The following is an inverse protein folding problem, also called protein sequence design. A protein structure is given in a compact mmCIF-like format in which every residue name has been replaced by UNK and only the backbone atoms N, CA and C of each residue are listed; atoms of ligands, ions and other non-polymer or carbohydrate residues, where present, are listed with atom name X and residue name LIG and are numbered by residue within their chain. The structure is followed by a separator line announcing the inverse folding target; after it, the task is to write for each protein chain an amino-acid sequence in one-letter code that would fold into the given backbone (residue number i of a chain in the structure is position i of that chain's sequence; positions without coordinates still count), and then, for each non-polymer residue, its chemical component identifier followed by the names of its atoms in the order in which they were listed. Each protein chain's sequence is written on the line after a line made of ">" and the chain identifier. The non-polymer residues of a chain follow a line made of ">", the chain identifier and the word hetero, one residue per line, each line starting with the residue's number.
data_IF_455120715857
#
_entry.id   IF_455120715857
#
_cell.length_a   1.000
_cell.length_b   1.000
_cell.length_c   1.000
_cell.angle_alpha   90.00
_cell.angle_beta   90.00
_cell.angle_gamma   90.00
#
_symmetry.space_group_name_H-M   'P 1'
#
loop_
_entity.id
_entity.type
_entity.pdbx_description
1 polymer ?
#
# COMPACT_ATOMS: atom_id res chain seq x y z
N UNK A 1 66.48 -81.66 16.58
CA UNK A 1 66.54 -80.26 17.23
C UNK A 1 67.61 -79.42 17.35
N UNK A 2 66.38 -78.27 17.83
CA UNK A 2 66.79 -76.86 18.08
C UNK A 2 65.90 -75.67 18.48
N UNK A 3 65.19 -75.18 19.35
CA UNK A 3 64.68 -73.76 19.93
C UNK A 3 63.57 -73.53 19.26
N UNK A 4 62.28 -74.06 19.59
CA UNK A 4 61.05 -72.64 19.73
C UNK A 4 60.43 -72.41 21.19
N UNK A 5 61.40 -72.62 22.40
CA UNK A 5 60.40 -72.52 23.70
C UNK A 5 61.87 -71.44 24.14
N UNK A 6 62.26 -69.99 23.85
CA UNK A 6 62.92 -69.35 24.59
C UNK A 6 62.19 -68.04 24.78
N UNK A 7 60.84 -67.58 24.57
CA UNK A 7 60.33 -66.26 24.43
C UNK A 7 58.91 -66.60 25.85
N UNK A 8 58.47 -67.68 26.23
CA UNK A 8 57.37 -67.37 26.99
C UNK A 8 57.64 -68.46 28.53
N UNK A 9 58.78 -68.15 29.00
CA UNK A 9 59.39 -68.36 30.28
C UNK A 9 59.82 -67.26 31.00
N UNK A 10 58.86 -66.98 31.03
CA UNK A 10 58.94 -66.12 32.68
C UNK A 10 58.05 -64.38 32.81
N UNK A 11 56.44 -65.27 32.36
CA UNK A 11 55.25 -64.32 33.17
C UNK A 11 55.26 -65.22 33.93
N UNK A 12 55.84 -65.62 35.48
CA UNK A 12 55.94 -65.50 36.83
C UNK A 12 54.25 -64.76 37.44
N UNK A 13 53.21 -66.06 37.27
CA UNK A 13 51.60 -64.71 37.22
C UNK A 13 52.29 -65.12 38.82
N UNK A 14 52.35 -63.67 39.50
CA UNK A 14 51.99 -63.21 40.64
C UNK A 14 50.45 -63.13 41.07
N UNK A 15 50.26 -64.24 41.43
CA UNK A 15 48.67 -63.79 41.65
C UNK A 15 47.46 -62.72 42.72
N UNK A 16 46.80 -62.25 42.28
CA UNK A 16 46.53 -60.97 42.46
C UNK A 16 46.17 -61.21 44.08
N UNK A 17 46.40 -60.36 45.16
CA UNK A 17 45.62 -60.42 46.66
C UNK A 17 44.80 -60.28 46.29
N UNK A 18 43.68 -61.15 47.14
CA UNK A 18 42.35 -60.47 47.87
C UNK A 18 41.98 -59.11 47.52
N UNK A 19 43.02 -58.49 48.35
CA UNK A 19 42.85 -57.05 48.76
C UNK A 19 43.09 -56.26 47.48
N UNK A 20 43.84 -56.82 46.74
CA UNK A 20 43.86 -56.20 45.65
C UNK A 20 42.88 -56.02 44.41
N UNK A 21 42.57 -57.13 44.68
CA UNK A 21 40.61 -57.21 44.05
C UNK A 21 39.80 -56.37 44.43
N UNK A 22 39.66 -56.62 45.77
CA UNK A 22 38.57 -55.92 46.48
C UNK A 22 38.99 -54.20 46.16
N UNK A 23 40.26 -53.93 46.46
CA UNK A 23 40.56 -52.40 45.90
C UNK A 23 39.79 -51.91 44.29
N UNK A 24 40.60 -52.91 43.65
CA UNK A 24 39.89 -52.54 42.25
C UNK A 24 38.97 -52.68 41.83
N UNK A 25 37.63 -53.44 42.48
CA UNK A 25 36.69 -53.36 42.17
C UNK A 25 35.78 -52.48 43.02
N UNK A 26 36.17 -51.95 43.98
CA UNK A 26 35.79 -50.90 44.51
C UNK A 26 36.23 -49.57 44.23
N UNK A 27 37.44 -49.57 43.25
CA UNK A 27 37.89 -48.28 42.59
C UNK A 27 37.05 -48.22 41.26
N UNK A 28 36.59 -49.32 40.89
CA UNK A 28 35.74 -49.42 39.87
C UNK A 28 34.52 -49.05 39.13
N UNK A 29 33.70 -49.52 40.56
CA UNK A 29 32.91 -48.90 41.14
C UNK A 29 32.34 -47.42 40.98
N UNK A 30 33.48 -46.67 41.66
CA UNK A 30 33.54 -45.36 41.63
C UNK A 30 33.50 -44.71 40.74
N UNK A 31 34.65 -45.16 39.72
CA UNK A 31 34.91 -44.52 38.94
C UNK A 31 33.74 -44.65 37.87
N UNK A 32 32.92 -46.00 37.48
CA UNK A 32 32.39 -46.02 37.12
C UNK A 32 30.53 -45.36 37.66
N UNK A 33 30.62 -44.92 38.28
CA UNK A 33 29.44 -44.49 38.77
C UNK A 33 29.24 -42.70 38.89
N UNK A 34 30.85 -42.43 39.16
CA UNK A 34 31.45 -40.96 38.90
C UNK A 34 31.05 -40.82 37.23
N UNK A 35 31.71 -41.24 36.20
CA UNK A 35 31.21 -41.71 34.90
C UNK A 35 30.08 -41.44 34.45
N UNK A 36 28.93 -42.52 35.23
CA UNK A 36 27.76 -42.43 34.53
C UNK A 36 26.77 -40.86 34.84
N UNK A 37 27.00 -40.54 36.19
CA UNK A 37 26.74 -39.42 36.93
C UNK A 37 27.32 -37.66 35.94
N UNK A 38 28.48 -37.82 35.46
CA UNK A 38 29.09 -37.06 34.42
C UNK A 38 28.38 -36.91 33.35
N UNK A 39 28.15 -37.83 32.46
CA UNK A 39 27.48 -38.18 30.85
C UNK A 39 26.06 -37.85 31.46
N UNK A 40 25.38 -38.41 32.35
CA UNK A 40 23.59 -38.25 32.73
C UNK A 40 23.52 -36.38 32.59
N UNK A 41 24.68 -36.04 33.16
CA UNK A 41 24.33 -34.24 33.76
C UNK A 41 24.84 -33.46 32.53
N UNK A 42 26.13 -34.00 31.51
CA UNK A 42 25.99 -33.45 30.25
C UNK A 42 25.13 -33.27 29.46
N UNK A 43 24.41 -34.75 29.12
CA UNK A 43 23.52 -35.12 28.31
C UNK A 43 22.09 -34.31 28.92
N UNK A 44 22.01 -33.39 30.11
CA UNK A 44 20.57 -32.80 30.44
C UNK A 44 20.90 -31.83 30.03
N UNK A 45 22.07 -30.81 30.16
CA UNK A 45 22.41 -29.57 29.64
C UNK A 45 22.40 -29.48 27.95
N UNK A 46 23.37 -30.03 27.66
CA UNK A 46 22.96 -30.13 25.76
C UNK A 46 21.40 -30.40 25.26
N UNK A 47 20.54 -31.14 26.02
CA UNK A 47 18.91 -31.09 25.69
C UNK A 47 18.46 -29.58 26.04
N UNK A 48 18.72 -29.38 27.29
CA UNK A 48 17.90 -28.22 27.81
C UNK A 48 18.53 -26.84 26.56
N UNK A 49 19.69 -26.66 26.56
CA UNK A 49 20.33 -25.80 25.69
C UNK A 49 19.65 -26.07 24.29
N UNK A 50 19.65 -27.19 23.50
CA UNK A 50 19.11 -27.51 22.42
C UNK A 50 17.21 -27.51 22.40
N UNK A 51 17.01 -27.33 22.95
CA UNK A 51 15.33 -26.78 23.62
C UNK A 51 15.11 -25.41 23.27
N UNK A 52 16.26 -24.54 24.32
CA UNK A 52 15.87 -23.21 23.96
C UNK A 52 16.42 -22.63 22.72
N UNK A 53 17.89 -23.30 21.89
CA UNK A 53 17.99 -22.58 21.23
C UNK A 53 16.72 -23.09 20.12
N UNK A 54 16.06 -24.29 19.77
CA UNK A 54 15.28 -24.73 19.09
C UNK A 54 13.44 -23.76 19.06
N UNK A 55 13.45 -23.28 20.08
CA UNK A 55 12.15 -22.49 20.42
C UNK A 55 12.53 -20.97 19.93
N UNK A 56 14.05 -20.51 20.26
CA UNK A 56 14.19 -18.91 19.51
C UNK A 56 14.22 -18.82 18.06
N UNK A 57 14.62 -20.61 17.23
CA UNK A 57 14.76 -20.87 15.98
C UNK A 57 13.47 -20.56 15.85
N UNK A 58 12.44 -21.16 16.59
CA UNK A 58 10.89 -21.32 16.00
C UNK A 58 10.28 -19.89 15.64
N UNK A 59 10.38 -19.26 16.78
CA UNK A 59 10.00 -17.70 17.36
C UNK A 59 10.69 -16.65 15.52
N UNK A 60 12.19 -17.10 15.48
CA UNK A 60 12.81 -16.25 14.90
C UNK A 60 12.43 -16.42 12.81
N UNK A 61 12.15 -17.68 13.12
CA UNK A 61 11.16 -18.31 11.64
C UNK A 61 9.75 -17.67 11.31
N UNK A 62 9.24 -17.88 12.41
CA UNK A 62 8.03 -17.33 12.35
C UNK A 62 7.83 -15.58 12.30
N UNK A 63 8.85 -14.91 12.75
CA UNK A 63 8.91 -13.78 12.72
C UNK A 63 9.27 -13.22 10.93
N UNK A 64 10.02 -13.69 10.38
CA UNK A 64 10.47 -13.72 9.18
C UNK A 64 9.15 -13.87 8.22
N UNK A 65 8.66 -15.05 8.56
CA UNK A 65 7.35 -15.68 7.65
C UNK A 65 5.95 -14.43 7.93
N UNK A 66 5.65 -14.26 8.90
CA UNK A 66 5.14 -13.12 9.23
C UNK A 66 5.79 -11.49 8.53
N UNK A 67 6.87 -11.43 9.05
CA UNK A 67 7.46 -10.00 8.07
C UNK A 67 6.80 -10.53 6.34
N UNK A 68 7.29 -11.15 5.96
CA UNK A 68 6.93 -11.63 4.41
C UNK A 68 5.87 -11.58 4.21
N UNK A 69 4.47 -11.84 4.47
CA UNK A 69 3.42 -12.03 4.23
C UNK A 69 2.78 -10.43 4.22
N UNK A 70 2.97 -9.77 5.25
CA UNK A 70 2.99 -8.37 5.39
C UNK A 70 3.30 -7.86 4.84
N UNK A 71 4.31 -8.11 3.69
CA UNK A 71 4.45 -7.13 3.10
C UNK A 71 3.74 -6.57 1.68
N UNK A 72 2.46 -7.60 1.48
CA UNK A 72 1.61 -7.69 0.40
C UNK A 72 0.12 -7.30 1.13
N UNK A 73 -0.32 -8.34 1.99
CA UNK A 73 -0.90 -8.84 2.88
C UNK A 73 -1.46 -7.58 4.31
N UNK A 74 -0.51 -6.24 4.67
CA UNK A 74 -0.56 -5.77 5.80
C UNK A 74 -1.78 -5.60 6.26
N UNK A 75 -2.35 -5.02 5.40
CA UNK A 75 -4.11 -4.20 5.58
C UNK A 75 -5.17 -5.61 6.31
N UNK A 76 -5.14 -7.03 5.32
CA UNK A 76 -5.51 -7.86 5.71
C UNK A 76 -5.65 -9.08 6.71
N UNK A 77 -3.69 -8.71 6.81
CA UNK A 77 -3.30 -9.57 7.81
C UNK A 77 -3.79 -9.78 9.42
N UNK A 78 -4.88 -10.67 9.79
CA UNK A 78 -5.25 -10.72 11.62
C UNK A 78 -4.99 -12.14 11.78
N UNK A 79 -5.11 -12.89 11.32
CA UNK A 79 -4.40 -14.23 11.47
C UNK A 79 -3.69 -15.21 10.44
N UNK A 80 -2.39 -15.84 11.11
CA UNK A 80 -1.30 -16.82 10.85
C UNK A 80 -1.32 -17.86 11.12
N UNK A 81 -2.15 -18.78 10.52
CA UNK A 81 -2.29 -20.32 10.55
C UNK A 81 -2.15 -21.17 9.80
N UNK A 82 -1.39 -20.94 8.59
CA UNK A 82 -1.13 -21.71 7.46
C UNK A 82 -2.16 -22.49 6.46
N UNK A 83 -3.55 -21.85 6.81
CA UNK A 83 -4.45 -22.03 6.72
C UNK A 83 -4.92 -21.34 5.32
N UNK A 84 -5.93 -20.74 4.43
CA UNK A 84 -6.77 -19.91 3.52
C UNK A 84 -5.20 -18.82 2.87
N UNK A 85 -5.63 -18.01 2.90
CA UNK A 85 -4.97 -16.93 2.16
C UNK A 85 -3.71 -16.19 1.94
N UNK A 86 -3.13 -16.46 3.03
CA UNK A 86 -1.96 -15.51 4.15
C UNK A 86 -1.38 -16.78 4.62
N UNK A 87 -0.22 -17.43 3.91
CA UNK A 87 0.54 -18.80 4.61
C UNK A 87 2.00 -18.44 5.04
N UNK A 88 1.67 -18.03 6.71
CA UNK A 88 2.47 -17.48 7.77
C UNK A 88 2.15 -18.08 9.11
N UNK A 89 3.22 -17.94 9.97
CA UNK A 89 2.61 -18.31 11.17
C UNK A 89 3.84 -19.30 11.62
N UNK A 90 3.06 -20.74 12.31
CA UNK A 90 3.99 -21.85 12.77
C UNK A 90 3.88 -22.91 11.35
N UNK A 91 4.00 -23.64 11.05
CA UNK A 91 4.27 -24.97 9.72
C UNK A 91 4.28 -25.93 10.56
N UNK A 92 3.01 -26.46 10.78
CA UNK A 92 2.56 -27.78 11.28
C UNK A 92 3.94 -28.91 11.28
N UNK A 93 4.17 -28.98 9.89
CA UNK A 93 5.54 -30.24 9.14
C UNK A 93 6.80 -29.60 10.25
N UNK A 94 7.01 -28.62 10.69
CA UNK A 94 8.54 -28.80 11.35
C UNK A 94 8.69 -29.10 13.09
N UNK A 95 7.20 -29.38 13.62
CA UNK A 95 7.11 -29.54 14.69
C UNK A 95 7.68 -30.87 15.34
N UNK A 96 7.62 -31.25 14.13
CA UNK A 96 8.26 -32.62 14.99
C UNK A 96 9.48 -32.66 15.09
N UNK A 97 10.52 -32.11 13.96
CA UNK A 97 11.61 -31.02 14.89
C UNK A 97 12.39 -30.43 16.15
N UNK A 98 10.57 -30.15 17.00
CA UNK A 98 10.65 -29.69 18.21
C UNK A 98 9.91 -30.44 19.45
N UNK A 99 10.07 -32.08 19.83
CA UNK A 99 9.07 -32.62 19.99
C UNK A 99 8.82 -31.70 21.66
N UNK A 100 9.14 -31.29 22.50
CA UNK A 100 9.37 -30.79 23.97
C UNK A 100 8.55 -29.41 23.66
N UNK A 101 7.82 -28.96 22.66
CA UNK A 101 6.90 -27.68 22.80
C UNK A 101 5.55 -28.27 23.05
N UNK A 102 4.98 -27.29 23.90
CA UNK A 102 3.99 -27.92 24.65
C UNK A 102 3.01 -27.21 24.00
N UNK A 103 2.91 -25.58 23.66
CA UNK A 103 1.78 -24.73 22.84
C UNK A 103 2.84 -23.66 22.28
N UNK A 104 1.58 -23.28 21.69
CA UNK A 104 1.75 -21.70 20.48
C UNK A 104 0.99 -21.05 20.46
N UNK A 105 1.31 -19.88 20.27
CA UNK A 105 0.44 -18.73 19.85
C UNK A 105 1.14 -18.07 19.70
N UNK A 106 0.28 -17.27 18.18
CA UNK A 106 0.86 -16.18 17.18
C UNK A 106 -0.88 -15.02 17.42
N UNK A 107 -0.82 -13.65 17.59
CA UNK A 107 -1.81 -13.04 17.55
C UNK A 107 -1.41 -11.45 16.86
N UNK A 108 -1.90 -11.36 15.99
CA UNK A 108 -1.56 -10.03 15.37
C UNK A 108 -2.78 -9.35 15.78
N UNK A 109 -2.15 -7.92 16.47
CA UNK A 109 -3.24 -6.74 16.95
C UNK A 109 -2.68 -5.78 16.29
N UNK A 110 -3.48 -5.09 15.75
CA UNK A 110 -3.89 -3.57 15.55
C UNK A 110 -3.60 -2.62 16.65
N UNK A 111 -2.53 -1.59 16.73
CA UNK A 111 -2.41 -0.80 17.32
C UNK A 111 -3.45 0.14 17.57
N UNK A 112 -4.41 0.74 17.99
CA UNK A 112 -5.55 1.94 17.95
C UNK A 112 -4.62 3.19 17.56
N UNK A 113 -5.34 3.73 16.44
CA UNK A 113 -4.89 5.29 16.10
C UNK A 113 -3.03 4.79 15.41
N UNK A 114 -2.49 4.09 14.70
CA UNK A 114 -1.51 3.62 14.40
C UNK A 114 -1.39 3.14 13.14
N UNK A 115 -0.26 3.23 12.21
CA UNK A 115 -0.29 1.98 10.88
C UNK A 115 0.62 0.58 11.51
N UNK A 116 0.11 0.74 12.77
CA UNK A 116 1.76 -0.27 13.53
C UNK A 116 0.64 -1.34 13.68
N UNK A 117 0.80 -2.79 13.39
CA UNK A 117 0.19 -4.06 13.86
C UNK A 117 1.78 -4.63 15.06
N UNK A 118 1.06 -4.94 16.03
CA UNK A 118 1.87 -5.59 17.14
C UNK A 118 1.48 -7.18 17.07
N UNK A 119 2.59 -7.62 16.23
CA UNK A 119 2.87 -9.39 16.28
C UNK A 119 3.56 -9.72 17.50
N UNK A 120 3.06 -11.18 18.53
CA UNK A 120 3.06 -11.26 19.73
C UNK A 120 3.07 -12.98 19.03
N UNK A 121 4.36 -13.33 19.38
CA UNK A 121 4.46 -14.90 19.30
C UNK A 121 5.01 -15.65 21.12
N UNK A 122 4.46 -16.35 21.36
CA UNK A 122 4.66 -16.88 22.51
C UNK A 122 4.80 -18.39 22.27
N UNK A 123 5.79 -18.91 22.70
CA UNK A 123 6.02 -20.30 22.64
C UNK A 123 6.18 -20.95 24.21
N UNK A 124 5.82 -22.03 24.42
CA UNK A 124 5.50 -22.72 25.95
C UNK A 124 6.52 -24.25 25.53
N UNK A 125 7.44 -24.76 26.31
CA UNK A 125 8.14 -26.04 26.80
C UNK A 125 8.24 -26.14 27.79
N UNK A 126 8.85 -27.75 27.47
CA UNK A 126 8.95 -28.53 29.13
C UNK A 126 10.19 -28.25 29.58
N UNK A 127 10.92 -27.77 30.59
CA UNK A 127 12.36 -28.47 31.22
C UNK A 127 12.15 -28.72 32.55
N UNK A 128 12.53 -30.19 32.33
CA UNK A 128 12.65 -31.05 33.56
C UNK A 128 11.46 -30.79 34.67
N UNK A 129 10.25 -30.51 33.80
CA UNK A 129 9.16 -31.09 34.48
C UNK A 129 8.49 -29.63 34.92
N UNK A 130 9.27 -28.35 34.57
CA UNK A 130 8.95 -27.16 35.01
C UNK A 130 8.27 -26.32 33.30
N UNK A 131 7.16 -26.08 33.25
CA UNK A 131 6.50 -25.14 31.72
C UNK A 131 7.61 -23.74 32.09
N UNK A 132 8.25 -23.76 30.85
CA UNK A 132 8.73 -22.35 30.29
C UNK A 132 8.41 -21.85 29.06
N UNK A 133 7.85 -20.13 29.42
CA UNK A 133 7.73 -19.63 28.35
C UNK A 133 8.46 -18.65 27.49
N UNK A 134 8.35 -18.26 26.36
CA UNK A 134 9.03 -17.45 25.64
C UNK A 134 7.96 -16.32 24.86
N UNK A 135 7.81 -15.54 25.25
CA UNK A 135 7.33 -14.24 24.38
C UNK A 135 8.10 -13.28 23.77
N UNK A 136 7.90 -12.95 22.35
CA UNK A 136 8.64 -12.23 21.32
C UNK A 136 7.39 -10.94 21.08
N UNK A 137 7.88 -9.79 20.59
CA UNK A 137 7.09 -9.37 20.40
C UNK A 137 7.65 -8.07 19.42
N UNK A 138 6.91 -7.84 18.37
CA UNK A 138 7.44 -7.37 17.22
C UNK A 138 6.00 -6.33 16.83
N UNK A 139 7.02 -4.82 16.22
CA UNK A 139 6.06 -4.68 15.46
C UNK A 139 6.15 -4.15 14.07
N UNK A 140 5.17 -4.67 13.13
CA UNK A 140 4.80 -4.12 11.88
C UNK A 140 4.56 -3.13 11.89
N UNK A 141 5.64 -1.92 10.73
CA UNK A 141 5.25 -0.89 10.24
C UNK A 141 4.33 -1.36 8.65
N UNK A 142 3.57 -0.68 8.13
CA UNK A 142 3.24 -0.55 7.18
C UNK A 142 4.23 -0.90 5.57
N UNK A 143 4.52 -1.52 5.01
CA UNK A 143 5.56 -1.42 3.72
C UNK A 143 5.12 0.26 3.36
N UNK A 144 6.48 0.48 2.73
CA UNK A 144 6.31 1.77 2.01
C UNK A 144 5.39 1.48 0.59
N UNK A 145 4.79 2.47 0.49
CA UNK A 145 3.84 1.71 -1.13
C UNK A 145 4.90 1.60 -2.00
N UNK A 146 4.17 0.48 -2.91
CA UNK A 146 5.03 0.54 -3.90
C UNK A 146 5.15 2.13 -5.00
N UNK A 147 6.30 2.14 -5.27
CA UNK A 147 7.12 3.45 -6.18
C UNK A 147 5.74 3.35 -7.29
N UNK A 148 5.21 4.85 -7.38
CA UNK A 148 4.07 5.23 -8.37
C UNK A 148 3.93 4.27 -9.56
N UNK A 149 3.30 4.20 -10.83
CA UNK A 149 3.78 4.14 -11.92
C UNK A 149 3.16 5.91 -12.60
N UNK A 150 3.37 5.38 -14.61
CA UNK A 150 3.18 6.38 -14.71
C UNK A 150 2.04 5.92 -16.03
N UNK A 151 1.41 6.37 -16.62
CA UNK A 151 0.75 6.24 -17.74
C UNK A 151 1.04 7.30 -18.79
N UNK A 152 1.34 7.30 -20.23
CA UNK A 152 2.00 8.25 -20.88
C UNK A 152 1.09 7.87 -22.53
N UNK A 153 1.00 8.75 -23.44
CA UNK A 153 -0.01 8.62 -24.69
C UNK A 153 0.05 9.87 -25.80
N UNK A 154 -0.47 8.82 -27.21
CA UNK A 154 -0.52 10.19 -27.76
C UNK A 154 -2.18 9.97 -28.32
N UNK A 155 -3.24 10.58 -28.08
CA UNK A 155 -4.65 10.32 -28.93
C UNK A 155 -4.51 11.07 -29.98
N UNK A 156 -4.99 10.51 -31.41
CA UNK A 156 -4.75 10.56 -32.50
C UNK A 156 -5.98 10.56 -33.28
N UNK A 157 -6.50 11.70 -34.18
CA UNK A 157 -8.12 11.27 -34.98
C UNK A 157 -7.76 10.25 -36.59
N UNK A 158 -8.86 9.21 -36.26
CA UNK A 158 -8.90 8.47 -37.01
C UNK A 158 -8.58 8.96 -38.89
N UNK A 159 -8.60 10.57 -39.14
CA UNK A 159 -8.82 11.07 -40.28
C UNK A 159 -7.56 11.52 -41.04
N UNK A 160 -6.46 11.12 -39.70
CA UNK A 160 -5.14 12.12 -40.33
C UNK A 160 -4.06 11.85 -39.52
N UNK A 161 -3.95 10.59 -38.36
CA UNK A 161 -3.07 10.64 -37.29
C UNK A 161 -2.53 11.92 -36.39
N UNK A 162 -3.13 12.67 -36.82
CA UNK A 162 -2.28 14.04 -36.49
C UNK A 162 -3.37 14.03 -34.57
N UNK A 163 -2.12 14.46 -33.75
CA UNK A 163 -2.51 14.89 -32.38
C UNK A 163 -3.96 15.60 -31.84
N UNK A 164 -4.36 14.96 -31.10
CA UNK A 164 -5.97 15.90 -30.94
C UNK A 164 -5.85 16.29 -29.29
N UNK A 165 -5.58 17.50 -29.08
CA UNK A 165 -5.35 17.86 -27.77
C UNK A 165 -7.31 18.16 -27.43
N UNK A 166 -7.49 18.70 -26.32
CA UNK A 166 -8.69 18.69 -25.62
C UNK A 166 -9.47 17.73 -25.35
N UNK A 167 -8.71 16.61 -25.16
CA UNK A 167 -9.78 14.98 -24.65
C UNK A 167 -9.75 15.47 -23.48
N UNK A 168 -10.45 15.13 -22.63
CA UNK A 168 -10.99 14.47 -21.05
C UNK A 168 -10.06 12.99 -21.26
N UNK A 169 -9.58 12.82 -20.40
CA UNK A 169 -8.90 11.25 -20.01
C UNK A 169 -8.77 11.17 -18.46
N UNK A 170 -9.98 9.86 -17.97
CA UNK A 170 -10.21 9.87 -16.75
C UNK A 170 -10.15 8.00 -16.76
N UNK A 171 -9.23 7.98 -15.91
CA UNK A 171 -8.73 6.64 -15.05
C UNK A 171 -9.11 6.22 -13.63
N UNK A 172 -9.96 5.25 -14.24
CA UNK A 172 -10.50 4.64 -12.94
C UNK A 172 -9.72 3.38 -12.23
N UNK A 173 -9.35 3.10 -11.21
CA UNK A 173 -8.55 2.19 -10.62
C UNK A 173 -9.70 1.40 -10.32
N UNK A 174 -9.48 -0.15 -10.57
CA UNK A 174 -10.45 -1.31 -9.99
C UNK A 174 -9.57 -2.13 -8.86
N UNK A 175 -9.86 -1.39 -7.66
CA UNK A 175 -9.40 -2.18 -6.63
C UNK A 175 -10.51 -2.99 -5.97
N UNK A 176 -10.40 -3.63 -5.12
CA UNK A 176 -11.62 -5.08 -4.55
C UNK A 176 -12.19 -4.00 -3.53
N UNK A 177 -12.17 -3.02 -3.02
CA UNK A 177 -12.60 -2.03 -1.84
C UNK A 177 -12.87 -0.47 -2.29
N UNK A 178 -12.18 0.09 -2.89
CA UNK A 178 -12.30 1.72 -3.23
C UNK A 178 -12.33 1.97 -4.68
N UNK A 179 -12.90 2.74 -5.58
CA UNK A 179 -13.02 3.29 -6.51
C UNK A 179 -12.02 4.78 -6.41
N UNK A 180 -10.72 4.71 -6.87
CA UNK A 180 -10.03 6.17 -7.16
C UNK A 180 -10.41 6.54 -8.66
N UNK A 181 -10.55 7.57 -9.00
CA UNK A 181 -10.81 8.33 -10.06
C UNK A 181 -9.78 9.18 -10.47
N UNK A 182 -8.83 9.40 -11.39
CA UNK A 182 -7.89 10.24 -11.70
C UNK A 182 -8.22 10.75 -13.33
N UNK A 183 -7.96 12.20 -13.40
CA UNK A 183 -8.49 12.75 -14.65
C UNK A 183 -7.57 13.81 -14.94
N UNK A 184 -6.71 13.73 -16.26
CA UNK A 184 -5.72 14.12 -16.95
C UNK A 184 -6.77 14.68 -18.17
N UNK A 185 -6.18 16.05 -18.64
CA UNK A 185 -6.58 16.85 -20.05
C UNK A 185 -5.35 16.66 -20.77
N UNK A 186 -6.19 16.36 -22.28
CA UNK A 186 -4.76 16.22 -22.94
C UNK A 186 -4.33 17.27 -24.13
N UNK A 187 -2.87 17.63 -23.24
CA UNK A 187 -2.12 18.83 -23.82
C UNK A 187 -1.19 18.07 -24.81
N UNK A 188 -0.54 18.87 -25.59
CA UNK A 188 0.78 18.37 -26.03
C UNK A 188 1.80 18.71 -25.21
N UNK A 189 2.81 17.71 -24.98
CA UNK A 189 3.77 18.27 -24.02
C UNK A 189 4.80 17.00 -24.13
N UNK A 190 6.02 17.85 -24.79
CA UNK A 190 7.13 16.82 -25.35
C UNK A 190 8.08 16.50 -23.52
N UNK A 191 7.88 15.23 -23.97
CA UNK A 191 8.57 14.47 -22.84
C UNK A 191 10.43 14.73 -22.74
N UNK A 192 10.58 14.60 -21.51
CA UNK A 192 12.04 15.02 -21.72
C UNK A 192 13.38 13.11 -22.40
N UNK A 193 12.05 12.34 -23.03
CA UNK A 193 12.81 11.51 -24.10
C UNK A 193 13.05 11.78 -25.39
N UNK A 194 12.52 13.22 -25.47
CA UNK A 194 11.95 13.85 -27.38
C UNK A 194 10.87 12.96 -27.94
N UNK A 195 10.02 12.29 -27.33
CA UNK A 195 8.95 11.97 -27.48
C UNK A 195 7.39 12.86 -27.67
N UNK A 196 6.63 12.84 -28.14
CA UNK A 196 5.37 14.01 -28.00
C UNK A 196 4.57 13.03 -27.58
N UNK A 197 3.84 13.21 -25.83
CA UNK A 197 3.12 12.58 -25.52
C UNK A 197 1.95 13.64 -25.65
N UNK A 198 0.20 13.45 -25.50
CA UNK A 198 -0.42 14.05 -25.45
C UNK A 198 -1.29 14.04 -24.12
N UNK A 199 -1.27 13.33 -23.31
CA UNK A 199 -1.45 13.19 -21.99
C UNK A 199 -0.71 12.38 -21.22
N UNK A 200 -0.33 13.40 -19.46
CA UNK A 200 0.91 12.39 -18.50
C UNK A 200 0.36 12.46 -17.53
N UNK A 201 0.44 11.80 -16.77
CA UNK A 201 -0.26 11.14 -15.30
C UNK A 201 0.87 11.67 -14.44
N UNK A 202 1.97 11.69 -14.84
CA UNK A 202 3.45 12.11 -14.37
C UNK A 202 3.17 13.62 -13.50
N UNK A 203 4.23 13.73 -12.72
CA UNK A 203 4.86 14.85 -11.71
C UNK A 203 5.41 16.06 -13.06
N UNK A 204 4.88 16.92 -12.75
CA UNK A 204 5.22 18.63 -13.58
C UNK A 204 6.52 18.67 -13.84
N UNK A 205 7.37 18.66 -11.90
CA UNK A 205 8.26 18.78 -11.71
C UNK A 205 9.42 18.01 -12.05
N UNK A 206 8.91 16.67 -11.59
CA UNK A 206 10.23 15.71 -11.98
C UNK A 206 9.85 14.83 -12.75
N UNK A 207 8.86 14.64 -13.77
CA UNK A 207 8.23 13.36 -14.68
C UNK A 207 7.79 12.60 -13.84
N UNK A 208 7.62 12.67 -12.98
CA UNK A 208 7.97 11.18 -11.76
C UNK A 208 6.32 10.41 -11.87
N UNK A 209 6.22 9.39 -11.39
CA UNK A 209 4.71 8.75 -11.55
C UNK A 209 3.84 9.07 -10.30
N UNK A 210 2.62 9.55 -10.71
CA UNK A 210 1.59 9.53 -10.02
C UNK A 210 0.55 8.58 -9.61
N UNK A 211 0.72 7.47 -10.30
CA UNK A 211 -0.50 6.33 -10.44
C UNK A 211 -0.14 5.02 -9.38
N UNK A 212 -0.99 4.58 -8.19
CA UNK A 212 -1.00 3.65 -8.13
C UNK A 212 -0.51 2.54 -8.28
N UNK A 213 0.01 1.67 -8.56
CA UNK A 213 0.22 0.21 -9.10
C UNK A 213 -0.97 -0.92 -9.02
N UNK A 214 -0.84 -1.43 -10.19
CA UNK A 214 -2.25 -2.17 -10.16
C UNK A 214 -3.68 -1.82 -11.56
N UNK A 215 -4.11 -2.27 -11.43
CA UNK A 215 -5.52 -2.34 -12.64
C UNK A 215 -6.18 -1.25 -12.54
N UNK A 216 -6.06 -0.29 -13.92
CA UNK A 216 -6.88 0.67 -14.43
C UNK A 216 -7.65 0.90 -15.72
N UNK A 217 -8.69 1.47 -15.54
CA UNK A 217 -9.81 1.49 -16.80
C UNK A 217 -9.40 2.67 -17.48
N UNK A 218 -9.25 2.73 -18.75
CA UNK A 218 -9.30 4.45 -19.49
C UNK A 218 -10.74 4.56 -20.35
N UNK A 219 -11.33 6.31 -19.68
CA UNK A 219 -12.27 6.33 -20.74
C UNK A 219 -12.04 7.81 -20.64
N UNK A 220 -11.60 8.25 -21.80
CA UNK A 220 -11.34 9.27 -23.28
C UNK A 220 -12.65 10.10 -23.41
N UNK A 221 -13.07 10.92 -23.49
CA UNK A 221 -14.07 11.84 -23.81
C UNK A 221 -14.01 13.12 -24.61
N UNK A 222 -14.92 13.50 -25.51
CA UNK A 222 -14.42 14.98 -26.47
C UNK A 222 -15.99 15.10 -27.29
N UNK A 223 -16.28 16.20 -27.20
CA UNK A 223 -17.02 16.60 -27.88
C UNK A 223 -17.01 16.17 -29.57
N UNK A 224 -18.10 15.78 -29.97
CA UNK A 224 -18.02 15.54 -31.58
C UNK A 224 -17.18 13.97 -31.64
N UNK A 225 -16.51 13.18 -31.40
CA UNK A 225 -15.85 11.94 -30.75
C UNK A 225 -16.25 11.25 -30.16
N UNK A 226 -16.39 9.71 -31.02
CA UNK A 226 -17.14 8.67 -29.92
C UNK A 226 -15.87 8.76 -28.93
N UNK A 227 -16.83 8.43 -27.25
CA UNK A 227 -15.89 8.01 -26.19
C UNK A 227 -15.23 6.91 -26.28
N UNK A 228 -13.76 6.80 -26.22
CA UNK A 228 -12.82 5.84 -26.08
C UNK A 228 -12.59 5.10 -24.83
N UNK A 229 -13.03 3.51 -24.85
CA UNK A 229 -13.10 2.64 -23.64
C UNK A 229 -11.67 1.41 -24.41
N UNK A 230 -11.00 1.25 -23.43
CA UNK A 230 -9.33 0.23 -24.48
C UNK A 230 -10.35 -1.13 -24.29
N UNK A 231 -11.87 -1.19 -25.16
CA UNK A 231 -12.32 -2.48 -24.84
C UNK A 231 -12.83 -3.20 -23.91
N UNK A 232 -12.66 -2.30 -22.82
CA UNK A 232 -13.39 -2.68 -21.16
C UNK A 232 -11.79 -3.60 -20.62
N UNK A 233 -10.77 -3.55 -21.58
CA UNK A 233 -9.58 -4.06 -20.89
C UNK A 233 -8.81 -3.30 -20.01
N UNK A 234 -8.73 -3.72 -18.72
CA UNK A 234 -7.74 -3.04 -17.63
C UNK A 234 -6.38 -2.83 -18.12
N UNK A 235 -5.67 -1.71 -17.90
CA UNK A 235 -4.33 -1.63 -18.33
C UNK A 235 -3.47 -2.38 -16.59
N UNK A 236 -2.53 -2.94 -16.88
CA UNK A 236 -1.79 -3.36 -15.93
C UNK A 236 -0.64 -2.21 -15.45
N UNK A 237 -0.64 -1.18 -14.13
CA UNK A 237 0.75 -0.36 -14.04
C UNK A 237 1.60 -1.14 -13.26
N UNK A 238 2.78 -1.55 -13.46
CA UNK A 238 3.93 -2.13 -12.49
C UNK A 238 4.55 -0.75 -11.50
N UNK A 239 4.84 -0.94 -10.69
CA UNK A 239 5.47 -0.01 -9.30
C UNK A 239 7.19 0.43 -10.56
N UNK A 240 6.89 1.55 -10.43
CA UNK A 240 8.10 2.64 -11.21
C UNK A 240 8.14 2.33 -12.64
N UNK A 241 6.87 1.33 -13.08
CA UNK A 241 7.08 1.28 -14.95
C UNK A 241 6.36 2.71 -15.95
N UNK A 242 6.96 2.97 -17.00
CA UNK A 242 6.18 4.09 -17.45
C UNK A 242 5.49 3.50 -18.52
N UNK A 243 4.45 3.33 -18.57
CA UNK A 243 3.49 3.00 -19.60
C UNK A 243 2.89 3.74 -20.66
N UNK A 244 3.04 3.05 -22.05
CA UNK A 244 2.73 3.87 -23.62
C UNK A 244 1.25 3.24 -23.87
N UNK A 245 0.24 4.23 -23.79
CA UNK A 245 -0.85 3.94 -24.65
C UNK A 245 -1.39 4.93 -25.65
N UNK A 246 -0.83 4.18 -26.47
CA UNK A 246 -1.12 5.22 -28.61
C UNK A 246 -2.58 5.16 -28.38
N UNK A 247 -3.86 5.84 -28.66
CA UNK A 247 -5.00 5.21 -29.12
C UNK A 247 -5.83 6.60 -30.18
N UNK A 248 -6.57 5.87 -30.90
CA UNK A 248 -7.09 6.96 -31.86
C UNK A 248 -8.12 6.44 -31.84
N UNK A 249 -9.19 8.34 -31.27
CA UNK A 249 -10.50 8.81 -31.55
C UNK A 249 -11.31 9.04 -32.71
N UNK A 250 -12.64 8.20 -32.83
CA UNK A 250 -13.11 8.01 -34.13
C UNK A 250 -14.29 9.71 -34.08
N UNK A 251 -13.74 10.07 -35.39
CA UNK A 251 -14.84 10.95 -35.19
C UNK A 251 -16.53 10.59 -35.90
N UNK A 252 -17.50 11.34 -34.48
CA UNK A 252 -18.95 10.58 -34.52
C UNK A 252 -19.23 12.31 -34.88
N UNK A 253 -19.76 12.80 -35.89
CA UNK A 253 -20.47 13.98 -35.70
C UNK A 253 -22.08 13.57 -35.23
N UNK A 254 -22.25 14.37 -34.25
CA UNK A 254 -23.62 14.58 -33.64
C UNK A 254 -23.99 15.09 -34.85
N UNK A 255 -25.40 13.92 -35.00
CA UNK A 255 -25.45 14.72 -36.20
C UNK A 255 -26.26 15.76 -36.39
N UNK A 256 -26.28 16.54 -37.28
CA UNK A 256 -26.95 18.27 -37.62
C UNK A 256 -28.35 17.86 -37.07
N UNK A 257 -28.85 19.15 -35.99
CA UNK A 257 -30.40 19.26 -35.38
C UNK A 257 -31.33 18.97 -36.55
N UNK A 258 -31.94 17.61 -36.67
CA UNK A 258 -33.37 17.42 -37.67
C UNK A 258 -34.48 18.03 -37.06
N UNK A 259 -34.71 19.26 -37.78
CA UNK A 259 -35.74 19.79 -37.70
C UNK A 259 -37.34 19.20 -38.56
N UNK A 260 -38.32 19.51 -37.81
CA UNK A 260 -39.20 19.32 -38.42
C UNK A 260 -40.19 17.73 -37.44
N UNK A 261 -39.60 17.14 -36.39
CA UNK A 261 -40.52 16.26 -35.87
C UNK A 261 -41.64 17.17 -34.99
N UNK A 262 -41.73 18.49 -34.41
CA UNK A 262 -42.34 19.44 -33.63
C UNK A 262 -42.45 19.18 -32.40
N UNK A 263 -41.22 18.55 -31.47
CA UNK A 263 -40.59 18.05 -30.57
C UNK A 263 -39.19 18.54 -30.21
N UNK A 264 -39.18 19.84 -29.72
CA UNK A 264 -37.56 20.31 -28.97
C UNK A 264 -36.54 19.61 -28.30
N UNK A 265 -35.69 18.55 -28.76
CA UNK A 265 -35.34 17.74 -28.84
C UNK A 265 -33.78 17.96 -28.01
N UNK A 266 -32.74 18.12 -27.38
CA UNK A 266 -31.40 18.07 -27.69
C UNK A 266 -30.53 17.22 -28.77
N UNK A 267 -30.29 17.32 -29.55
CA UNK A 267 -29.22 18.73 -29.86
C UNK A 267 -29.96 20.33 -30.70
N UNK A 268 -31.62 19.84 -30.47
CA UNK A 268 -32.14 21.38 -31.38
C UNK A 268 -32.30 22.57 -29.91
N UNK A 269 -31.91 23.42 -30.66
CA UNK A 269 -32.31 24.75 -30.01
C UNK A 269 -33.61 25.75 -30.22
N UNK A 270 -33.77 26.95 -30.21
CA UNK A 270 -34.91 27.78 -30.86
C UNK A 270 -33.85 28.19 -31.52
N UNK A 271 -32.92 28.45 -31.51
CA UNK A 271 -31.29 29.12 -32.40
C UNK A 271 -31.48 28.16 -33.71
N UNK A 272 -31.69 27.22 -33.73
CA UNK A 272 -31.25 26.32 -34.58
C UNK A 272 -32.21 25.54 -35.36
N UNK A 273 -33.74 24.90 -34.67
CA UNK A 273 -34.53 24.78 -34.72
C UNK A 273 -35.83 25.10 -34.33
N UNK A 274 -36.10 26.42 -35.09
CA UNK A 274 -37.24 27.89 -34.68
C UNK A 274 -38.89 26.81 -34.88
N UNK A 275 -38.60 25.89 -36.17
CA UNK A 275 -39.66 24.78 -36.05
C UNK A 275 -40.40 24.08 -35.24
N UNK A 276 -39.48 23.91 -34.31
CA UNK A 276 -40.03 23.05 -33.47
C UNK A 276 -39.73 23.10 -31.68
N UNK A 277 -38.64 24.61 -31.26
CA UNK A 277 -38.60 24.45 -30.16
C UNK A 277 -39.13 25.92 -30.30
N UNK A 278 -39.75 27.23 -31.18
CA UNK A 278 -40.58 27.89 -31.41
C UNK A 278 -39.20 29.01 -31.30
N UNK A 279 -39.78 30.60 -31.56
CA UNK A 279 -39.38 31.52 -31.83
C UNK A 279 -38.47 31.86 -29.78
N UNK A 280 -37.07 31.86 -30.45
CA UNK A 280 -36.44 32.19 -29.27
C UNK A 280 -37.16 33.27 -28.10
N UNK A 281 -37.09 33.52 -27.10
CA UNK A 281 -37.96 34.34 -26.42
C UNK A 281 -37.33 35.83 -27.27
N UNK A 282 -38.04 37.23 -26.98
CA UNK A 282 -36.79 38.38 -26.94
C UNK A 282 -35.59 38.65 -26.40
N UNK A 283 -34.44 39.41 -26.58
CA UNK A 283 -33.52 39.50 -25.94
C UNK A 283 -34.46 40.62 -24.48
N UNK A 284 -34.15 40.07 -23.61
CA UNK A 284 -34.62 41.13 -22.11
C UNK A 284 -34.44 42.66 -22.29
N UNK A 285 -35.44 43.72 -22.77
CA UNK A 285 -35.79 44.95 -23.20
C UNK A 285 -35.04 45.54 -21.47
N UNK A 286 -33.75 45.93 -21.93
CA UNK A 286 -33.42 46.88 -20.55
C UNK A 286 -33.59 48.34 -21.04
N UNK A 287 -34.15 49.01 -19.91
CA UNK A 287 -34.60 50.46 -19.93
C UNK A 287 -35.65 50.71 -19.39
N UNK A 288 -36.49 49.84 -18.89
CA UNK A 288 -37.98 49.62 -18.49
C UNK A 288 -38.27 50.03 -16.87
N UNK A 289 -37.26 50.07 -16.60
CA UNK A 289 -37.03 50.41 -14.86
C UNK A 289 -37.80 49.27 -13.08
N UNK A 290 -37.56 48.33 -14.48
CA UNK A 290 -37.61 46.97 -13.11
C UNK A 290 -36.78 45.89 -14.20
N UNK A 291 -36.48 44.97 -12.93
CA UNK A 291 -35.28 43.71 -13.09
C UNK A 291 -36.63 42.44 -13.54
N UNK A 292 -36.60 42.14 -14.37
CA UNK A 292 -37.39 40.96 -15.21
C UNK A 292 -36.64 39.89 -15.08
N UNK A 293 -37.68 38.67 -15.26
CA UNK A 293 -36.57 37.18 -15.16
C UNK A 293 -36.59 36.97 -16.41
N UNK A 294 -35.11 36.71 -16.83
CA UNK A 294 -34.25 37.12 -17.63
C UNK A 294 -33.59 38.17 -17.91
N UNK A 295 -33.26 39.13 -16.88
CA UNK A 295 -32.49 40.19 -16.78
C UNK A 295 -31.78 40.10 -15.60
N UNK A 296 -30.23 39.99 -15.77
CA UNK A 296 -29.23 40.46 -14.92
C UNK A 296 -28.56 41.26 -14.56
N UNK A 297 -27.57 41.90 -13.67
CA UNK A 297 -26.54 43.03 -13.50
C UNK A 297 -25.45 43.22 -14.50
N UNK A 298 -25.82 41.83 -15.25
CA UNK A 298 -24.24 42.16 -16.68
C UNK A 298 -25.28 42.09 -17.83
N UNK A 299 -26.43 42.01 -17.91
CA UNK A 299 -27.25 42.20 -19.45
C UNK A 299 -27.88 43.74 -19.11
N UNK A 300 -28.47 43.27 -18.25
CA UNK A 300 -29.40 45.32 -17.82
C UNK A 300 -29.39 45.30 -16.64
N UNK A 301 -28.08 46.40 -16.73
CA UNK A 301 -27.97 47.47 -15.42
C UNK A 301 -28.31 48.22 -15.23
N UNK A 302 -29.17 49.20 -16.27
CA UNK A 302 -30.39 50.14 -16.10
C UNK A 302 -31.29 49.54 -15.03
N UNK A 303 -31.61 48.22 -15.07
CA UNK A 303 -32.95 47.95 -14.58
C UNK A 303 -33.04 46.86 -13.03
N UNK A 304 -31.80 46.60 -13.12
CA UNK A 304 -31.09 45.57 -12.24
C UNK A 304 -30.46 46.23 -11.41
N UNK A 305 -29.86 47.02 -11.76
CA UNK A 305 -28.42 47.93 -11.13
C UNK A 305 -27.21 47.51 -11.48
N UNK A 306 -26.05 48.32 -11.18
CA UNK A 306 -24.86 47.51 -11.26
C UNK A 306 -24.58 46.19 -10.79
N UNK A 307 -23.82 45.38 -11.18
CA UNK A 307 -23.39 44.28 -10.43
C UNK A 307 -22.24 45.08 -9.58
N UNK A 308 -22.42 44.32 -8.32
CA UNK A 308 -21.44 44.48 -7.21
C UNK A 308 -20.23 44.12 -8.19
N UNK A 309 -19.26 44.79 -7.46
CA UNK A 309 -17.75 44.40 -7.84
C UNK A 309 -17.31 43.42 -7.26
N UNK A 310 -16.36 42.11 -8.25
CA UNK A 310 -16.35 40.68 -7.61
C UNK A 310 -15.91 41.19 -5.87
N UNK A 311 -15.97 40.50 -4.92
CA UNK A 311 -15.61 40.58 -3.86
C UNK A 311 -14.03 40.47 -4.36
N UNK A 312 -13.07 41.79 -3.58
CA UNK A 312 -11.86 42.27 -3.32
C UNK A 312 -11.03 41.83 -2.24
N UNK A 313 -9.90 41.24 -2.29
CA UNK A 313 -8.96 41.16 -1.26
C UNK A 313 -8.55 42.28 -0.76
N UNK A 314 -9.39 42.62 0.74
CA UNK A 314 -8.94 43.97 1.52
C UNK A 314 -9.95 44.69 1.96
N UNK A 315 -11.45 44.47 1.96
CA UNK A 315 -12.68 44.66 2.34
C UNK A 315 -13.18 44.43 4.15
N UNK A 316 -12.03 43.46 4.19
CA UNK A 316 -12.18 42.74 5.70
C UNK A 316 -13.52 41.95 5.87
N UNK A 317 -13.96 41.32 5.17
CA UNK A 317 -14.90 40.07 5.06
C UNK A 317 -14.49 39.05 3.66
N UNK A 318 -14.27 38.05 4.43
CA UNK A 318 -14.54 37.11 4.02
C UNK A 318 -15.92 36.38 3.39
N UNK A 319 -16.00 36.71 1.65
CA UNK A 319 -17.60 36.57 1.50
C UNK A 319 -16.88 35.65 -0.32
N UNK A 320 -17.86 34.92 -0.80
CA UNK A 320 -17.58 33.99 -1.36
C UNK A 320 -17.77 34.42 -2.61
N UNK A 321 -16.98 34.34 -3.45
CA UNK A 321 -15.67 33.36 -3.96
C UNK A 321 -14.14 33.36 -3.23
N UNK A 322 -14.39 34.61 -2.39
CA UNK A 322 -12.99 34.17 -1.62
C UNK A 322 -12.96 33.23 -0.87
N UNK A 323 -11.44 33.16 -0.79
CA UNK A 323 -10.82 31.38 -0.04
C UNK A 323 -10.09 31.92 0.60
N UNK A 324 -9.49 31.22 1.80
CA UNK A 324 -8.05 31.75 2.84
C UNK A 324 -7.25 31.23 1.86
N UNK A 325 -7.05 30.65 0.83
CA UNK A 325 -5.90 29.90 0.08
C UNK A 325 -6.23 31.14 -1.52
N UNK A 326 -7.03 32.33 -1.59
CA UNK A 326 -6.67 32.95 -2.37
C UNK A 326 -6.93 34.70 -1.98
N UNK A 327 -7.28 34.32 -0.93
CA UNK A 327 -7.69 35.95 -0.03
C UNK A 327 -7.37 35.66 1.30
N UNK A 328 -6.14 35.45 1.92
CA UNK A 328 -5.44 35.52 3.06
C UNK A 328 -5.94 36.73 4.01
N UNK A 329 -6.19 37.56 3.44
CA UNK A 329 -6.06 39.42 3.90
C UNK A 329 -7.65 39.00 4.94
N UNK A 330 -8.82 38.92 4.01
CA UNK A 330 -10.01 38.91 4.85
C UNK A 330 -11.03 37.56 5.29
N UNK A 331 -10.36 36.38 4.44
CA UNK A 331 -10.46 35.06 5.14
C UNK A 331 -9.74 34.43 6.17
N UNK A 332 -8.55 35.33 6.69
CA UNK A 332 -7.75 34.79 7.55
C UNK A 332 -7.16 33.53 6.90
N UNK A 333 -5.34 32.99 7.53
CA UNK A 333 -4.97 31.98 7.19
C UNK A 333 -5.80 30.75 7.33
N UNK A 334 -5.40 29.56 6.26
CA UNK A 334 -5.92 28.30 5.85
C UNK A 334 -5.75 27.76 7.43
N UNK A 335 -6.61 27.33 8.13
CA UNK A 335 -6.18 25.99 8.90
C UNK A 335 -5.30 24.86 8.50
N UNK A 336 -3.95 24.72 9.32
CA UNK A 336 -3.50 23.64 8.56
C UNK A 336 -4.56 21.94 8.78
N UNK A 337 -3.86 21.04 7.47
CA UNK A 337 -4.43 19.61 7.92
C UNK A 337 -4.87 19.36 9.32
N UNK A 338 -5.79 18.48 9.45
CA UNK A 338 -5.72 17.58 10.26
C UNK A 338 -4.90 16.72 10.53
N UNK A 339 -4.18 17.59 11.81
CA UNK A 339 -2.24 16.87 12.08
C UNK A 339 -1.43 17.54 12.02
N UNK A 340 -1.08 18.89 11.61
CA UNK A 340 0.07 19.63 11.84
C UNK A 340 0.20 20.10 13.31
N UNK A 341 -0.77 19.88 14.00
CA UNK A 341 -0.55 20.57 15.42
C UNK A 341 0.40 19.50 16.86
N UNK A 342 1.91 19.06 15.82
CA UNK A 342 1.93 18.17 17.09
C UNK A 342 3.60 18.64 16.91
N UNK A 343 4.23 20.01 16.41
CA UNK A 343 6.19 19.81 15.93
C UNK A 343 6.03 21.35 16.62
N UNK A 344 5.25 21.60 17.40
CA UNK A 344 5.61 23.23 18.14
C UNK A 344 5.77 22.92 19.62
N UNK A 345 6.67 22.02 20.44
CA UNK A 345 6.71 22.05 21.76
C UNK A 345 7.16 20.47 21.87
N UNK A 346 9.00 20.68 21.93
CA UNK A 346 10.13 19.89 21.57
C UNK A 346 11.55 20.75 22.35
N UNK A 347 11.25 22.12 22.69
CA UNK A 347 12.70 23.00 22.88
C UNK A 347 12.18 23.76 23.82
N UNK A 348 11.80 23.29 25.09
CA UNK A 348 12.12 24.45 25.98
C UNK A 348 12.15 23.59 27.93
N UNK A 349 12.97 22.38 27.85
CA UNK A 349 12.88 21.62 29.04
C UNK A 349 14.07 20.73 28.59
N UNK A 350 15.44 21.16 28.93
CA UNK A 350 16.27 20.18 29.09
C UNK A 350 18.14 20.54 29.46
N UNK A 351 17.51 21.97 29.85
CA UNK A 351 18.70 22.76 30.47
C UNK A 351 18.48 23.25 31.89
N UNK A 352 18.77 22.41 32.98
CA UNK A 352 19.00 22.47 34.46
C UNK A 352 17.98 21.04 35.21
N UNK A 353 18.89 20.58 35.77
CA UNK A 353 19.08 19.63 36.89
C UNK A 353 19.93 18.46 36.87
#
# INVERSE_FOLDING_TARGET
>A
MKNKDLIFSKLTQKGFTLVEVIIAIALIGIIGSASWFGISAITQSEIMTGNRVGVVNLIQRSQEEVRAAAQSLFDTIQLCDYEGSAPCGFDNSILSEYPDVTERTLVITETQGSELKTVRISVEWQERGILRQLDSITYLARPPDPLPGSLVGVVRRSNGGQPLSGVSIQLTFLSTSESISESSKSTVVITANGNSANYDFGDDINGKFRLKPGKWKIKATKSSYKAFTNNGQAIDIAPGEENVLNFIMQFSPVPPPVCGDGKCKSPETCSSCVADCGVCPPPPVCGNGKCEKGEGCGSCAADCGACPPPPVCGDGKCQSPEKCETCAADCGACPPPPGAWLMDKCDEKLSTI
#
